data_IF_954358851252
#
_entry.id   IF_954358851252
#
_cell.length_a   1.000
_cell.length_b   1.000
_cell.length_c   1.000
_cell.angle_alpha   90.00
_cell.angle_beta   90.00
_cell.angle_gamma   90.00
#
_symmetry.space_group_name_H-M   'P 1'
#
loop_
_entity.id
_entity.type
_entity.pdbx_description
1 polymer ?
#
# COMPACT_ATOMS: atom_id res chain seq x y z
N UNK A 1 -4.02 19.10 -13.25
CA UNK A 1 -2.97 19.95 -14.77
C UNK A 1 -1.37 20.24 -14.25
N UNK A 2 -0.70 19.97 -15.05
CA UNK A 2 0.60 20.21 -14.86
C UNK A 2 0.77 21.39 -15.59
N UNK A 3 1.25 22.97 -15.10
CA UNK A 3 1.60 23.92 -16.03
C UNK A 3 3.25 24.65 -15.65
N UNK A 4 3.41 25.92 -16.41
CA UNK A 4 4.44 26.16 -16.15
C UNK A 4 5.00 26.87 -14.70
N UNK A 5 3.83 27.29 -14.30
CA UNK A 5 3.06 27.89 -12.93
C UNK A 5 3.35 26.67 -11.76
N UNK A 6 3.44 25.61 -12.05
CA UNK A 6 3.54 24.39 -11.20
C UNK A 6 2.25 23.43 -11.37
N UNK A 7 2.34 22.49 -10.01
CA UNK A 7 1.12 21.31 -10.31
C UNK A 7 -0.31 21.75 -9.25
N UNK A 8 -1.15 21.58 -10.29
CA UNK A 8 -2.60 22.05 -9.55
C UNK A 8 -3.52 20.44 -9.53
N UNK A 9 -3.69 20.11 -8.33
CA UNK A 9 -4.56 18.72 -8.27
C UNK A 9 -6.43 18.97 -7.71
N UNK A 10 -7.15 19.08 -8.35
CA UNK A 10 -8.17 18.91 -7.84
C UNK A 10 -9.14 17.85 -7.51
N UNK A 11 -9.45 17.41 -6.26
CA UNK A 11 -10.43 16.23 -5.82
C UNK A 11 -10.92 16.27 -4.66
N UNK A 12 -11.83 15.59 -5.08
CA UNK A 12 -13.75 15.36 -4.19
C UNK A 12 -13.21 14.88 -2.91
N UNK A 13 -12.06 14.32 -2.45
CA UNK A 13 -11.67 13.46 -1.06
C UNK A 13 -10.00 12.99 -0.88
N UNK A 14 -10.01 13.35 0.32
CA UNK A 14 -8.57 12.40 0.38
C UNK A 14 -7.97 11.51 0.01
N UNK A 15 -8.83 10.23 -0.60
CA UNK A 15 -8.16 9.42 -0.83
C UNK A 15 -8.22 9.00 -2.79
N UNK A 16 -8.45 10.39 -3.44
CA UNK A 16 -8.46 11.14 -4.18
C UNK A 16 -7.23 11.89 -5.00
N UNK A 17 -6.69 12.70 -3.34
CA UNK A 17 -5.26 13.22 -3.55
C UNK A 17 -4.62 11.90 -3.19
N UNK A 18 -4.61 11.16 -2.79
CA UNK A 18 -3.27 10.38 -3.06
C UNK A 18 -3.19 9.22 -4.01
N UNK A 19 -4.73 9.03 -4.81
CA UNK A 19 -4.22 8.51 -6.29
C UNK A 19 -3.66 9.81 -6.87
N UNK A 20 -4.19 10.99 -6.97
CA UNK A 20 -3.08 11.76 -7.94
C UNK A 20 -1.98 11.95 -7.31
N UNK A 21 -1.50 12.38 -6.35
CA UNK A 21 0.01 12.25 -5.93
C UNK A 21 0.94 10.83 -6.73
N UNK A 22 0.36 9.59 -6.22
CA UNK A 22 0.54 8.33 -7.22
C UNK A 22 0.64 8.95 -8.58
N UNK A 23 -0.39 9.28 -9.38
CA UNK A 23 0.14 9.45 -10.90
C UNK A 23 1.32 10.57 -11.04
N UNK A 24 1.07 11.67 -10.15
CA UNK A 24 2.05 12.55 -9.81
C UNK A 24 3.66 12.19 -9.89
N UNK A 25 4.13 11.03 -8.92
CA UNK A 25 5.00 10.29 -8.87
C UNK A 25 5.58 9.48 -10.35
N UNK A 26 4.37 8.77 -11.06
CA UNK A 26 4.39 8.00 -11.82
C UNK A 26 5.12 8.88 -13.25
N UNK A 27 4.74 10.24 -13.26
CA UNK A 27 5.00 10.95 -14.52
C UNK A 27 5.87 11.81 -14.31
N UNK A 28 6.92 12.14 -12.98
CA UNK A 28 8.20 12.34 -13.03
C UNK A 28 9.52 11.91 -13.78
N UNK A 29 9.90 12.23 -14.49
CA UNK A 29 11.04 11.72 -15.99
C UNK A 29 12.37 12.11 -15.26
N UNK A 30 13.37 11.56 -15.17
CA UNK A 30 14.58 12.42 -15.83
C UNK A 30 14.73 13.26 -16.72
N UNK A 31 15.14 14.39 -16.38
CA UNK A 31 15.73 15.44 -17.28
C UNK A 31 17.27 15.18 -18.30
N UNK A 32 16.92 14.49 -19.40
CA UNK A 32 17.31 14.35 -20.79
C UNK A 32 17.78 15.09 -21.23
N UNK A 33 17.26 16.43 -21.30
CA UNK A 33 17.35 17.56 -22.34
C UNK A 33 19.00 18.37 -21.68
N UNK A 34 19.02 18.26 -20.23
CA UNK A 34 20.20 19.10 -19.92
C UNK A 34 21.34 18.11 -19.48
N UNK A 35 22.74 18.10 -19.99
CA UNK A 35 23.75 17.46 -19.47
C UNK A 35 24.10 17.33 -18.45
N UNK A 36 24.40 16.31 -17.67
CA UNK A 36 24.55 15.78 -16.60
C UNK A 36 25.81 16.81 -15.81
N UNK A 37 25.30 17.51 -15.28
CA UNK A 37 26.12 19.23 -14.68
C UNK A 37 26.08 19.40 -13.26
N UNK A 38 25.10 18.38 -13.13
CA UNK A 38 25.02 18.40 -11.36
C UNK A 38 26.37 17.55 -10.33
N UNK A 39 26.63 18.60 -9.37
CA UNK A 39 27.51 18.12 -8.55
C UNK A 39 27.62 16.42 -7.97
N UNK A 40 26.52 16.10 -8.03
CA UNK A 40 26.05 14.93 -7.62
C UNK A 40 25.66 13.30 -8.40
N UNK A 41 25.97 13.99 -9.96
CA UNK A 41 25.44 13.02 -10.73
C UNK A 41 24.51 12.90 -11.11
N UNK A 42 23.31 12.93 -10.31
CA UNK A 42 22.02 13.00 -10.20
C UNK A 42 21.47 13.83 -11.50
N UNK A 43 20.83 13.23 -12.48
CA UNK A 43 20.12 14.54 -13.42
C UNK A 43 18.95 15.11 -12.78
N UNK A 44 18.90 16.23 -13.22
CA UNK A 44 17.42 16.97 -12.85
C UNK A 44 16.18 16.01 -13.41
N UNK A 45 14.89 16.22 -12.65
CA UNK A 45 13.78 15.82 -12.95
C UNK A 45 12.97 16.90 -13.98
N UNK A 46 11.82 16.12 -14.77
CA UNK A 46 11.11 17.03 -15.03
C UNK A 46 9.69 16.38 -15.22
N UNK A 47 8.31 17.23 -15.42
CA UNK A 47 7.05 16.61 -15.69
C UNK A 47 6.08 17.42 -16.92
N UNK A 48 6.23 16.68 -17.88
CA UNK A 48 5.08 17.34 -18.85
C UNK A 48 4.45 18.16 -18.60
N UNK A 49 3.71 19.29 -19.34
CA UNK A 49 2.77 19.96 -19.41
C UNK A 49 1.76 19.18 -19.68
N UNK A 50 1.00 19.04 -18.68
CA UNK A 50 -0.63 18.21 -18.89
C UNK A 50 -1.80 17.80 -18.24
N UNK A 51 -2.89 17.70 -18.50
CA UNK A 51 -3.77 17.72 -18.22
C UNK A 51 -4.58 16.13 -18.05
N UNK A 52 -5.00 15.45 -16.30
CA UNK A 52 -5.79 14.31 -16.44
C UNK A 52 -6.69 14.37 -15.52
N UNK A 53 -7.56 13.78 -16.24
CA UNK A 53 -8.60 13.28 -16.09
C UNK A 53 -8.70 11.64 -15.17
N UNK A 54 -9.14 11.82 -13.75
CA UNK A 54 -9.06 9.92 -13.42
C UNK A 54 -10.14 9.91 -12.82
N UNK A 55 -10.65 8.67 -12.99
CA UNK A 55 -11.45 7.94 -11.87
C UNK A 55 -11.38 6.46 -11.76
N UNK A 56 -11.83 5.83 -10.67
CA UNK A 56 -11.85 4.11 -10.92
C UNK A 56 -13.27 3.87 -11.67
N UNK A 57 -12.95 3.01 -12.31
CA UNK A 57 -14.00 2.25 -13.17
C UNK A 57 -15.27 0.98 -11.97
N UNK A 58 -14.05 0.71 -10.96
CA UNK A 58 -14.72 -0.08 -9.83
C UNK A 58 -14.32 0.19 -8.47
N UNK A 59 -15.08 -0.10 -7.76
CA UNK A 59 -15.02 0.83 -5.93
C UNK A 59 -13.98 -0.32 -5.53
N UNK A 60 -14.52 -0.98 -6.11
CA UNK A 60 -13.35 -2.82 -5.19
C UNK A 60 -11.99 -3.38 -6.34
N UNK A 61 -10.92 -3.12 -5.00
CA UNK A 61 -9.97 -3.12 -5.93
C UNK A 61 -8.68 -3.76 -5.24
N UNK A 62 -8.64 -4.99 -5.22
CA UNK A 62 -8.16 -6.09 -3.93
C UNK A 62 -6.87 -6.78 -4.39
N UNK A 63 -6.22 -6.71 -3.21
CA UNK A 63 -5.16 -8.00 -3.45
C UNK A 63 -5.30 -9.14 -1.96
N UNK A 64 -5.40 -10.59 -2.23
CA UNK A 64 -5.36 -11.37 -1.23
C UNK A 64 -3.81 -11.90 -0.68
N UNK A 65 -3.23 -11.67 0.60
CA UNK A 65 -2.42 -12.12 1.42
C UNK A 65 -2.72 -13.28 2.16
N UNK A 66 -2.21 -13.91 1.93
CA UNK A 66 -1.99 -15.56 2.41
C UNK A 66 -1.40 -16.28 3.71
N UNK A 67 -1.13 -15.46 4.89
CA UNK A 67 -0.04 -15.72 5.72
C UNK A 67 0.16 -16.93 6.77
N UNK A 68 -1.49 -17.81 6.06
CA UNK A 68 -1.49 -18.93 6.93
C UNK A 68 -0.78 -20.22 6.25
N UNK A 69 -0.68 -20.19 4.87
CA UNK A 69 0.40 -21.66 3.92
C UNK A 69 1.52 -21.21 4.51
N UNK A 70 1.92 -19.86 4.14
CA UNK A 70 3.38 -19.92 4.63
C UNK A 70 3.63 -18.13 5.42
N UNK A 71 3.89 -17.83 6.60
CA UNK A 71 3.97 -16.92 7.18
C UNK A 71 4.55 -15.57 6.82
N UNK A 72 3.81 -14.82 6.70
CA UNK A 72 4.68 -13.41 6.28
C UNK A 72 4.78 -12.30 7.45
N UNK A 73 6.26 -11.96 7.38
CA UNK A 73 6.21 -11.45 8.44
C UNK A 73 5.50 -9.79 8.54
N UNK A 74 5.38 -8.86 9.56
CA UNK A 74 4.14 -7.59 9.23
C UNK A 74 4.84 -7.14 8.61
N UNK A 75 6.31 -6.50 8.24
CA UNK A 75 6.77 -5.71 7.78
C UNK A 75 6.96 -6.11 6.54
N UNK A 76 7.06 -7.44 6.04
CA UNK A 76 6.30 -7.70 4.60
C UNK A 76 5.35 -7.48 3.88
N UNK A 77 4.15 -7.71 4.77
CA UNK A 77 2.72 -6.89 4.79
C UNK A 77 2.67 -5.43 4.63
N UNK A 78 3.41 -4.47 5.31
CA UNK A 78 3.65 -3.02 5.20
C UNK A 78 3.98 -2.66 3.91
N UNK A 79 5.43 -3.25 3.35
CA UNK A 79 5.74 -3.37 1.86
C UNK A 79 4.64 -3.60 0.98
N UNK A 80 3.70 -4.44 1.14
CA UNK A 80 2.60 -4.87 0.28
C UNK A 80 1.31 -3.57 0.33
N UNK A 81 1.27 -3.05 1.50
CA UNK A 81 0.35 -2.18 1.82
C UNK A 81 1.25 -1.00 0.89
N UNK A 82 2.50 -0.56 0.62
CA UNK A 82 2.74 0.59 0.28
C UNK A 82 2.62 0.27 -1.04
N UNK A 83 3.13 -0.82 -1.86
CA UNK A 83 2.76 -1.10 -3.10
C UNK A 83 1.85 -1.16 -3.62
N UNK A 84 0.39 -1.57 -2.88
CA UNK A 84 -0.88 -1.64 -3.32
C UNK A 84 -1.52 0.05 -3.19
N UNK A 85 -1.22 1.35 -2.55
CA UNK A 85 -0.80 2.30 -2.47
C UNK A 85 -0.40 2.82 -3.65
N UNK A 86 0.36 2.96 -4.10
CA UNK A 86 1.48 3.42 -5.70
C UNK A 86 0.49 3.19 -6.65
N UNK A 87 0.07 1.50 -6.75
CA UNK A 87 -1.06 1.12 -7.89
C UNK A 87 -2.27 1.29 -7.76
N UNK A 88 -2.78 2.20 -6.77
CA UNK A 88 -4.33 2.37 -6.70
C UNK A 88 -5.19 1.37 -6.55
N UNK A 89 -4.81 0.28 -5.75
CA UNK A 89 -5.56 -0.38 -5.24
C UNK A 89 -6.08 -0.04 -3.42
N UNK A 90 -7.14 -0.11 -2.98
CA UNK A 90 -7.42 0.07 -1.81
C UNK A 90 -8.03 -0.89 -0.77
N UNK A 91 -7.87 -2.20 -1.06
CA UNK A 91 -8.41 -3.67 -0.33
C UNK A 91 -7.17 -4.62 0.11
N UNK A 92 -6.64 -5.01 1.00
CA UNK A 92 -6.04 -5.65 1.12
C UNK A 92 -6.90 -6.98 1.86
N UNK A 93 -7.29 -7.91 1.28
CA UNK A 93 -7.51 -9.18 2.01
C UNK A 93 -6.90 -10.27 2.48
N UNK A 94 -6.71 -10.25 4.15
CA UNK A 94 -5.77 -10.62 4.70
C UNK A 94 -6.60 -12.30 5.24
N UNK A 95 -6.29 -14.00 4.44
CA UNK A 95 -6.45 -14.68 4.80
C UNK A 95 -5.76 -14.93 6.21
N UNK A 96 -6.17 -14.87 7.23
CA UNK A 96 -5.93 -14.96 8.70
C UNK A 96 -6.07 -16.63 9.27
N UNK A 97 -7.31 -17.52 8.61
CA UNK A 97 -7.09 -18.56 9.41
C UNK A 97 -7.25 -19.51 7.98
N UNK A 98 -6.50 -20.78 8.36
CA UNK A 98 -6.74 -22.28 7.23
C UNK A 98 -6.37 -23.18 7.87
N UNK A 99 -5.84 -24.85 7.08
CA UNK A 99 -5.62 -25.40 7.95
C UNK A 99 -4.56 -25.65 8.96
N UNK A 100 -3.10 -25.36 7.97
CA UNK A 100 -1.73 -25.21 8.40
C UNK A 100 -1.78 -23.99 9.28
N UNK A 101 -2.32 -23.04 9.57
CA UNK A 101 -2.59 -21.92 10.51
C UNK A 101 -3.42 -20.93 10.81
N UNK A 102 -3.52 -20.74 12.70
CA UNK A 102 -4.39 -19.56 12.81
C UNK A 102 -3.29 -18.38 13.05
N UNK A 103 -3.64 -17.23 12.29
CA UNK A 103 -2.42 -16.01 12.35
C UNK A 103 -3.41 -15.27 13.38
N UNK A 104 -4.30 -15.30 13.70
CA UNK A 104 -4.89 -14.17 14.65
C UNK A 104 -4.87 -14.35 16.01
N UNK A 105 -4.22 -13.46 16.92
CA UNK A 105 -4.53 -13.80 18.44
C UNK A 105 -5.77 -13.64 19.07
N UNK A 106 -6.29 -14.62 19.62
CA UNK A 106 -7.04 -15.31 20.43
C UNK A 106 -6.81 -15.22 21.90
N UNK A 107 -7.81 -13.96 22.71
CA UNK A 107 -7.75 -14.13 24.26
C UNK A 107 -8.68 -15.51 24.14
N UNK A 108 -9.94 -15.83 24.12
CA UNK A 108 -10.55 -16.70 24.36
C UNK A 108 -10.06 -18.12 23.95
N UNK A 109 -9.49 -18.17 22.92
CA UNK A 109 -8.90 -19.50 22.40
C UNK A 109 -7.21 -19.22 22.16
N UNK A 110 -6.43 -19.03 23.46
CA UNK A 110 -4.80 -19.26 23.20
C UNK A 110 -3.99 -19.87 22.46
N UNK A 111 -4.32 -21.41 22.92
CA UNK A 111 -4.54 -22.76 21.90
C UNK A 111 -3.86 -23.15 20.27
N UNK A 112 -4.79 -21.74 19.69
CA UNK A 112 -4.93 -21.64 18.31
C UNK A 112 -3.50 -21.40 17.87
N UNK A 113 -2.85 -19.90 18.27
CA UNK A 113 -1.52 -19.38 17.90
C UNK A 113 -0.12 -20.60 18.83
N UNK A 114 -0.59 -21.50 19.00
CA UNK A 114 0.34 -21.86 20.07
C UNK A 114 1.72 -23.05 19.36
N UNK A 115 2.82 -23.56 19.56
CA UNK A 115 3.66 -24.16 18.87
C UNK A 115 2.64 -25.27 17.88
N UNK A 116 2.00 -26.01 18.43
CA UNK A 116 1.63 -27.33 18.24
C UNK A 116 0.59 -26.73 16.82
N UNK A 117 0.17 -25.82 16.85
CA UNK A 117 -1.04 -25.49 15.69
C UNK A 117 -0.87 -23.95 14.72
N UNK A 118 0.44 -23.73 15.37
CA UNK A 118 0.53 -22.85 14.55
C UNK A 118 2.31 -21.84 14.26
N UNK A 119 2.97 -22.76 15.19
CA UNK A 119 4.38 -22.64 15.26
C UNK A 119 5.09 -21.03 16.26
N UNK A 120 3.92 -21.00 16.80
CA UNK A 120 4.43 -19.44 17.90
C UNK A 120 4.16 -18.11 16.74
N UNK A 121 3.86 -18.41 15.29
CA UNK A 121 3.83 -17.58 14.21
C UNK A 121 2.52 -16.89 14.26
N UNK A 122 2.12 -15.98 14.40
CA UNK A 122 1.09 -15.39 14.68
C UNK A 122 1.25 -13.50 14.84
N UNK A 123 0.04 -12.58 14.25
CA UNK A 123 -0.17 -11.32 14.62
C UNK A 123 -0.80 -10.86 15.59
N UNK A 124 -0.43 -10.59 16.69
CA UNK A 124 -1.04 -10.25 18.49
C UNK A 124 -1.98 -8.87 17.47
N UNK A 125 -3.29 -8.64 18.77
CA UNK A 125 -4.05 -7.69 18.19
C UNK A 125 -3.73 -6.38 17.74
N UNK A 126 -2.42 -5.85 18.61
CA UNK A 126 -2.03 -4.97 19.03
C UNK A 126 -1.21 -4.37 17.46
N UNK A 127 -0.43 -5.40 17.30
CA UNK A 127 0.21 -5.41 15.64
C UNK A 127 -1.12 -5.46 14.43
N UNK A 128 -2.27 -5.74 14.45
CA UNK A 128 -3.35 -5.67 13.21
C UNK A 128 -3.87 -4.12 13.70
N UNK A 129 -4.02 -4.00 14.92
CA UNK A 129 -4.87 -2.74 14.77
C UNK A 129 -3.98 -1.59 14.09
N UNK A 130 -2.33 -1.58 14.92
CA UNK A 130 -1.40 -0.75 14.14
C UNK A 130 -1.64 -1.20 12.41
N UNK A 131 -0.96 -2.06 12.00
CA UNK A 131 -1.38 -3.06 10.51
C UNK A 131 -2.82 -1.61 9.91
N UNK A 132 -3.90 -2.02 10.48
CA UNK A 132 -5.19 -1.18 9.69
C UNK A 132 -4.88 0.20 10.02
N UNK A 133 -4.44 0.86 11.24
CA UNK A 133 -4.31 2.14 11.00
C UNK A 133 -3.17 2.52 9.90
N UNK A 134 -2.12 1.84 9.67
CA UNK A 134 -1.16 1.80 8.53
C UNK A 134 -2.08 1.98 7.34
N UNK A 135 -2.40 1.09 6.89
CA UNK A 135 -3.04 1.11 5.91
C UNK A 135 -3.90 2.03 5.66
N UNK A 136 -4.84 2.36 5.89
CA UNK A 136 -5.38 3.32 6.66
C UNK A 136 -5.50 4.49 5.84
N UNK A 137 -4.14 5.28 6.20
CA UNK A 137 -3.04 6.11 6.14
C UNK A 137 -2.50 6.61 5.00
N UNK A 138 -2.60 5.27 3.58
CA UNK A 138 -2.91 4.75 2.55
C UNK A 138 -3.91 4.68 1.49
N UNK A 139 -4.61 5.16 1.99
CA UNK A 139 -6.35 4.86 1.59
C UNK A 139 -6.31 3.29 1.09
N UNK A 140 -5.98 2.41 2.30
CA UNK A 140 -5.94 0.93 1.70
C UNK A 140 -7.23 0.36 3.21
N UNK A 141 -8.00 -0.37 2.83
CA UNK A 141 -8.68 -1.24 3.95
C UNK A 141 -8.36 -2.40 3.84
N UNK A 142 -8.25 -2.60 5.30
CA UNK A 142 -8.10 -4.23 5.73
C UNK A 142 -9.62 -5.03 5.76
N UNK A 143 -9.48 -6.42 4.73
CA UNK A 143 -10.38 -7.10 5.12
C UNK A 143 -10.18 -8.14 5.91
N UNK A 144 -10.49 -9.04 6.99
CA UNK A 144 -9.85 -10.49 7.90
C UNK A 144 -10.98 -11.12 7.25
N UNK A 145 -10.05 -12.31 7.13
CA UNK A 145 -10.81 -13.81 6.91
C UNK A 145 -10.26 -14.56 7.64
#
# INVERSE_FOLDING_TARGET
>A
TVGKSGVKIRCSSSSAVMRALSSLLQIIIPDVSEPSSSRSGIPGFVVAGLEIIDEPRYKWRGLMLDPCRHFIPMEVIKRVVNACAVVRMNTIHLHLSDDQGFRFESSKFPALTGRNASDNKFYTRDELKRLVSYAKDRGIRIVPE
#
